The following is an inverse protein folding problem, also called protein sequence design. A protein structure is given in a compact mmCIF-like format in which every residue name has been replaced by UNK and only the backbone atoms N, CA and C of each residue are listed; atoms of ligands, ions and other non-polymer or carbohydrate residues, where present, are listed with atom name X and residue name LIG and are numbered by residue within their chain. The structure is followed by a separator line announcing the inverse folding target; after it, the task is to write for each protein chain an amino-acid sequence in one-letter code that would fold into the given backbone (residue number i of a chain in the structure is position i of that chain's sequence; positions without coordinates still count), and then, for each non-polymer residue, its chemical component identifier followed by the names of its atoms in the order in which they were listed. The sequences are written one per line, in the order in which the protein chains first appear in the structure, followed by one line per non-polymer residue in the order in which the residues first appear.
data_IF_054911419472
#
_entry.id   IF_054911419472
#
_cell.length_a   1.000
_cell.length_b   1.000
_cell.length_c   1.000
_cell.angle_alpha   90.00
_cell.angle_beta   90.00
_cell.angle_gamma   90.00
#
_symmetry.space_group_name_H-M   'P 1'
#
loop_
_entity.id
_entity.type
_entity.pdbx_description
1 polymer ?
#
# COMPACT_ATOMS: atom_id res chain seq x y z
N UNK A 1 -9.13 -6.88 25.87
CA UNK A 1 -9.11 -7.79 24.90
C UNK A 1 -8.19 -7.57 23.52
N UNK A 2 -7.46 -8.50 23.05
CA UNK A 2 -6.51 -8.73 22.10
C UNK A 2 -7.06 -8.30 20.54
N UNK A 3 -6.92 -7.08 20.30
CA UNK A 3 -7.70 -6.30 18.88
C UNK A 3 -7.40 -7.99 17.71
N UNK A 4 -8.55 -8.32 17.29
CA UNK A 4 -8.35 -9.81 16.38
C UNK A 4 -7.81 -8.90 14.72
N UNK A 5 -7.12 -10.00 14.56
CA UNK A 5 -6.61 -9.72 13.36
C UNK A 5 -7.09 -9.03 12.38
N UNK A 6 -6.91 -8.41 11.12
CA UNK A 6 -7.26 -8.36 9.69
C UNK A 6 -6.64 -8.91 8.57
N UNK A 7 -6.99 -9.94 7.74
CA UNK A 7 -5.85 -10.24 6.73
C UNK A 7 -6.74 -9.93 5.79
N UNK A 8 -6.01 -8.50 4.65
CA UNK A 8 -6.14 -8.37 3.48
C UNK A 8 -6.80 -9.00 2.12
N UNK A 9 -6.48 -10.46 2.30
CA UNK A 9 -6.99 -11.05 0.89
C UNK A 9 -8.00 -12.35 1.71
N UNK A 10 -8.73 -12.04 2.99
CA UNK A 10 -9.87 -12.48 3.22
C UNK A 10 -11.00 -12.32 3.01
N UNK A 11 -11.72 -13.38 2.33
CA UNK A 11 -12.41 -13.05 1.03
C UNK A 11 -12.88 -13.14 -0.53
N UNK A 12 -10.86 -13.01 0.13
CA UNK A 12 -10.94 -12.91 -2.05
C UNK A 12 -10.46 -14.02 -2.79
N UNK A 13 -10.10 -13.96 -3.72
CA UNK A 13 -9.89 -15.18 -4.91
C UNK A 13 -8.78 -16.02 -4.20
N UNK A 14 -7.88 -14.95 -3.83
CA UNK A 14 -6.46 -15.52 -2.76
C UNK A 14 -6.54 -16.44 -1.47
N UNK A 15 -7.30 -16.25 -0.65
CA UNK A 15 -8.24 -16.76 0.35
C UNK A 15 -9.52 -18.39 -0.03
N UNK A 16 -9.10 -19.07 0.50
CA UNK A 16 -7.71 -19.81 1.37
C UNK A 16 -6.23 -19.78 0.26
N UNK A 17 -5.10 -19.51 1.00
CA UNK A 17 -3.61 -19.55 0.59
C UNK A 17 -3.12 -20.40 1.43
N UNK A 18 -1.66 -21.17 1.25
CA UNK A 18 -0.93 -21.90 1.59
C UNK A 18 -1.16 -21.65 3.30
N UNK A 19 -1.10 -20.64 3.43
CA UNK A 19 -1.29 -20.89 5.20
C UNK A 19 -2.31 -21.27 5.65
N UNK A 20 -3.26 -21.52 5.19
CA UNK A 20 -4.36 -22.74 5.52
C UNK A 20 -3.95 -24.39 5.54
N UNK A 21 -3.24 -23.94 4.72
CA UNK A 21 -2.67 -25.66 4.25
C UNK A 21 -1.78 -26.16 5.48
N UNK A 22 -1.09 -24.80 5.88
CA UNK A 22 0.13 -25.29 6.64
C UNK A 22 -0.43 -25.45 8.06
N UNK A 23 -2.02 -25.34 7.98
CA UNK A 23 -2.12 -24.53 9.75
C UNK A 23 -1.56 -23.35 10.27
N UNK A 24 -1.26 -22.70 9.50
CA UNK A 24 -0.69 -21.13 9.70
C UNK A 24 -1.86 -20.01 9.55
N UNK A 25 -2.87 -20.43 9.44
CA UNK A 25 -3.60 -19.17 9.10
C UNK A 25 -3.73 -17.85 10.20
N UNK A 26 -3.31 -16.80 9.69
CA UNK A 26 -3.14 -15.68 10.64
C UNK A 26 -4.31 -15.12 11.51
N UNK A 27 -6.04 -15.35 10.70
CA UNK A 27 -6.98 -14.49 11.04
C UNK A 27 -7.72 -16.15 11.75
N UNK A 28 -7.83 -17.37 11.21
CA UNK A 28 -8.45 -18.14 11.37
C UNK A 28 -7.89 -19.54 12.84
N UNK A 29 -8.51 -19.58 13.50
CA UNK A 29 -8.35 -20.00 14.77
C UNK A 29 -8.22 -21.50 14.59
N UNK A 30 -9.39 -21.88 14.05
CA UNK A 30 -9.80 -23.18 13.48
C UNK A 30 -8.66 -24.34 12.27
N UNK A 31 -7.91 -22.94 11.91
CA UNK A 31 -6.69 -23.36 10.89
C UNK A 31 -5.94 -23.44 11.16
N UNK A 32 -5.63 -22.63 12.82
CA UNK A 32 -4.32 -22.97 13.67
C UNK A 32 -4.74 -24.05 14.65
N UNK A 33 -5.24 -24.76 14.63
CA UNK A 33 -5.70 -25.77 15.56
C UNK A 33 -6.62 -25.70 16.57
N UNK A 34 -6.74 -25.53 16.98
CA UNK A 34 -7.86 -24.48 17.90
C UNK A 34 -8.89 -24.94 18.05
N UNK A 35 -10.13 -25.41 19.03
CA UNK A 35 -11.13 -26.23 19.11
C UNK A 35 -12.39 -25.12 18.81
N UNK A 36 -12.39 -23.63 19.21
CA UNK A 36 -13.30 -22.50 18.68
C UNK A 36 -12.91 -21.29 17.73
N UNK A 37 -14.05 -21.39 16.94
CA UNK A 37 -13.78 -20.21 16.47
C UNK A 37 -13.89 -19.03 17.28
N UNK A 38 -12.80 -18.02 16.95
CA UNK A 38 -11.89 -16.78 17.66
C UNK A 38 -12.23 -15.53 16.64
N UNK A 39 -12.31 -15.99 15.31
CA UNK A 39 -11.78 -15.24 14.34
C UNK A 39 -12.94 -13.76 14.25
N UNK A 40 -12.10 -12.81 13.57
CA UNK A 40 -12.60 -11.51 12.69
C UNK A 40 -13.59 -11.74 12.05
N UNK A 41 -14.84 -11.96 11.98
CA UNK A 41 -15.78 -12.02 10.71
C UNK A 41 -15.76 -11.30 9.67
N UNK A 42 -15.10 -11.92 8.27
CA UNK A 42 -15.33 -10.21 7.17
C UNK A 42 -16.22 -10.79 6.10
N UNK A 43 -17.38 -11.29 6.54
CA UNK A 43 -19.08 -11.75 6.01
C UNK A 43 -18.15 -13.15 5.03
N UNK A 44 -17.27 -13.69 5.12
CA UNK A 44 -17.06 -15.09 4.80
C UNK A 44 -16.22 -16.23 5.96
N UNK A 45 -16.81 -17.50 6.14
CA UNK A 45 -15.64 -18.36 6.97
C UNK A 45 -14.59 -19.00 6.00
N UNK A 46 -13.47 -18.09 6.57
CA UNK A 46 -12.17 -19.00 5.60
C UNK A 46 -12.04 -20.32 5.58
N UNK A 47 -12.19 -21.37 7.14
CA UNK A 47 -12.32 -22.37 7.42
C UNK A 47 -13.48 -23.22 6.24
N UNK A 48 -14.30 -22.92 6.55
CA UNK A 48 -15.54 -23.24 5.42
C UNK A 48 -15.48 -23.50 4.24
N UNK A 49 -14.53 -22.20 3.63
CA UNK A 49 -13.91 -22.17 2.04
C UNK A 49 -13.07 -22.77 1.54
N UNK A 50 -12.14 -23.10 3.18
CA UNK A 50 -10.51 -23.95 2.73
C UNK A 50 -11.45 -25.57 2.65
N UNK A 51 -12.48 -26.12 3.44
CA UNK A 51 -12.82 -27.39 3.05
C UNK A 51 -13.86 -27.45 2.19
N UNK A 52 -14.69 -26.49 1.13
CA UNK A 52 -15.03 -26.60 0.14
C UNK A 52 -14.14 -26.62 -0.93
N UNK A 53 -12.72 -26.45 -0.77
CA UNK A 53 -11.33 -25.94 -1.80
C UNK A 53 -10.83 -27.60 -1.49
N UNK A 54 -11.34 -28.69 -0.93
CA UNK A 54 -11.10 -29.56 -0.70
C UNK A 54 -9.99 -29.51 -0.07
N UNK A 55 -9.71 -28.74 0.90
CA UNK A 55 -8.58 -29.27 1.94
C UNK A 55 -7.10 -28.26 0.96
N UNK A 56 -7.71 -27.34 0.02
CA UNK A 56 -6.17 -26.66 -1.11
C UNK A 56 -6.72 -25.09 -0.90
N UNK A 57 -5.49 -24.62 -0.79
CA UNK A 57 -5.26 -22.97 -1.68
C UNK A 57 -6.32 -22.79 -3.02
N UNK A 58 -6.81 -22.01 -3.15
CA UNK A 58 -7.55 -21.58 -4.27
C UNK A 58 -6.63 -21.12 -5.45
N UNK A 59 -6.30 -20.06 -5.11
CA UNK A 59 -5.35 -19.96 -6.74
C UNK A 59 -3.99 -19.04 -5.86
N UNK A 60 -3.17 -19.19 -6.85
CA UNK A 60 -1.76 -18.74 -6.44
C UNK A 60 -1.58 -17.38 -7.39
N UNK A 61 -0.74 -16.03 -6.71
CA UNK A 61 -0.67 -15.04 -7.86
C UNK A 61 0.26 -15.04 -8.80
N UNK A 62 0.05 -15.74 -9.93
CA UNK A 62 0.96 -16.36 -11.17
C UNK A 62 1.84 -14.79 -11.41
N UNK A 63 3.00 -15.36 -11.84
CA UNK A 63 4.05 -14.48 -13.00
C UNK A 63 3.62 -14.40 -14.08
N UNK A 64 3.87 -13.19 -14.37
CA UNK A 64 3.09 -13.12 -16.30
C UNK A 64 4.50 -12.04 -16.73
N UNK A 65 4.45 -12.57 -18.09
CA UNK A 65 5.59 -11.70 -18.79
C UNK A 65 4.29 -10.66 -19.33
N UNK A 66 4.87 -9.52 -19.20
CA UNK A 66 4.66 -8.04 -19.46
C UNK A 66 5.38 -6.99 -20.31
N UNK A 67 4.47 -6.52 -21.87
CA UNK A 67 5.07 -5.38 -22.46
C UNK A 67 5.19 -4.19 -21.71
N UNK A 68 6.48 -3.47 -22.14
CA UNK A 68 6.71 -2.59 -21.75
C UNK A 68 6.31 -1.57 -22.75
N UNK A 69 5.09 -0.82 -22.36
CA UNK A 69 4.80 0.39 -23.74
C UNK A 69 5.26 1.40 -23.63
N UNK A 70 5.72 2.27 -22.77
CA UNK A 70 6.22 3.30 -22.24
C UNK A 70 7.10 3.34 -21.31
N UNK A 71 8.70 4.28 -21.61
CA UNK A 71 9.21 4.37 -20.28
C UNK A 71 9.68 5.50 -20.31
N UNK A 72 9.54 6.40 -18.88
CA UNK A 72 10.03 7.79 -19.46
C UNK A 72 10.96 7.95 -17.79
N UNK A 73 11.83 8.30 -18.70
CA UNK A 73 13.06 8.89 -17.57
C UNK A 73 12.50 10.48 -16.91
N UNK A 74 12.09 10.42 -15.92
CA UNK A 74 11.83 11.84 -15.37
C UNK A 74 12.98 12.52 -14.78
N UNK A 75 14.14 11.49 -14.48
CA UNK A 75 15.37 12.06 -13.95
C UNK A 75 16.54 11.28 -14.19
N UNK A 76 17.48 11.21 -13.32
CA UNK A 76 18.43 10.06 -13.21
C UNK A 76 18.08 8.79 -11.67
N UNK A 77 17.15 9.62 -10.86
CA UNK A 77 16.29 8.86 -10.17
C UNK A 77 15.10 7.58 -10.22
N UNK A 78 14.19 8.60 -11.23
CA UNK A 78 13.08 8.61 -11.15
C UNK A 78 12.64 7.73 -12.80
N UNK A 79 11.90 6.63 -12.56
CA UNK A 79 11.49 6.35 -14.16
C UNK A 79 10.31 5.83 -13.65
N UNK A 80 9.47 6.21 -14.82
CA UNK A 80 8.06 6.08 -14.95
C UNK A 80 7.82 5.08 -16.10
N UNK A 81 7.26 3.97 -15.70
CA UNK A 81 6.72 2.42 -16.40
C UNK A 81 5.40 2.02 -16.63
N UNK A 82 5.10 2.48 -17.84
CA UNK A 82 3.62 1.76 -18.58
C UNK A 82 3.73 0.69 -19.00
N UNK A 83 2.88 -0.17 -18.48
CA UNK A 83 3.08 -1.61 -18.77
C UNK A 83 1.75 -1.94 -18.89
N UNK A 84 1.37 -3.17 -20.45
CA UNK A 84 0.63 -3.55 -21.05
C UNK A 84 -0.24 -5.12 -20.27
N UNK A 85 -1.36 -4.91 -19.38
CA UNK A 85 -1.58 -6.40 -18.80
C UNK A 85 -2.97 -6.37 -18.93
N UNK A 86 -3.46 -7.75 -18.33
CA UNK A 86 -4.74 -8.43 -18.56
C UNK A 86 -5.90 -6.85 -17.80
N UNK A 87 -7.27 -6.85 -18.43
CA UNK A 87 -7.83 -5.73 -17.94
C UNK A 87 -8.20 -6.60 -16.81
N UNK A 88 -8.68 -7.42 -16.37
CA UNK A 88 -9.21 -8.01 -14.45
C UNK A 88 -7.84 -7.68 -13.42
N UNK A 89 -6.82 -7.83 -13.99
CA UNK A 89 -5.34 -7.43 -13.14
C UNK A 89 -5.86 -5.92 -13.27
N UNK A 90 -5.88 -5.38 -14.24
CA UNK A 90 -6.02 -3.78 -14.23
C UNK A 90 -6.91 -3.05 -13.14
N UNK A 91 -8.04 -3.70 -13.02
CA UNK A 91 -9.18 -3.50 -12.21
C UNK A 91 -9.13 -3.76 -10.96
N UNK A 92 -8.17 -4.97 -10.96
CA UNK A 92 -7.57 -5.18 -8.82
C UNK A 92 -6.33 -4.65 -8.18
N UNK A 93 -5.81 -3.96 -9.05
CA UNK A 93 -4.75 -3.27 -9.02
C UNK A 93 -5.49 -1.64 -8.67
N UNK A 94 -6.65 -1.02 -9.15
CA UNK A 94 -7.67 0.00 -9.20
C UNK A 94 -7.80 0.46 -7.63
N UNK A 95 -7.38 -0.09 -7.00
CA UNK A 95 -7.80 0.03 -5.59
C UNK A 95 -6.32 0.34 -4.25
N UNK A 96 -6.52 1.65 -3.29
CA UNK A 96 -5.80 1.85 -2.61
C UNK A 96 -4.73 1.15 -1.42
N UNK A 97 -3.47 1.08 -1.88
CA UNK A 97 -2.59 0.04 -1.41
C UNK A 97 -2.10 -1.24 -2.28
N UNK A 98 -2.85 -0.91 -3.20
CA UNK A 98 -1.88 -1.98 -4.30
C UNK A 98 -0.91 -1.98 -4.82
N UNK A 99 -0.43 -3.48 -5.03
CA UNK A 99 1.14 -3.09 -5.04
C UNK A 99 1.17 -4.81 -6.25
N UNK A 100 2.87 -4.48 -7.08
CA UNK A 100 2.65 -6.10 -7.98
C UNK A 100 4.44 -6.03 -7.34
N UNK A 101 4.87 -7.21 -7.07
CA UNK A 101 6.32 -7.64 -8.27
C UNK A 101 6.83 -7.19 -8.98
N UNK A 102 7.96 -6.48 -9.54
CA UNK A 102 8.57 -6.14 -10.82
C UNK A 102 9.78 -7.10 -10.75
N UNK A 103 10.09 -7.60 -11.82
CA UNK A 103 11.43 -8.57 -12.03
C UNK A 103 11.74 -7.87 -13.20
N UNK A 104 13.24 -8.17 -13.95
CA UNK A 104 13.52 -8.16 -15.15
C UNK A 104 13.51 -9.76 -15.71
N UNK A 105 13.31 -9.77 -17.10
CA UNK A 105 13.26 -10.95 -17.57
C UNK A 105 14.54 -11.85 -17.35
N UNK A 106 15.72 -11.74 -17.21
CA UNK A 106 17.07 -12.22 -16.92
C UNK A 106 17.34 -13.04 -15.75
N UNK A 107 16.40 -12.22 -14.79
CA UNK A 107 17.21 -12.91 -13.36
C UNK A 107 16.69 -13.51 -12.36
N UNK A 108 16.73 -14.06 -11.33
CA UNK A 108 16.48 -15.23 -10.69
C UNK A 108 14.96 -14.29 -9.80
N UNK A 109 14.08 -15.32 -9.43
CA UNK A 109 12.88 -15.10 -8.48
C UNK A 109 12.86 -14.17 -7.11
N UNK A 110 14.20 -14.31 -7.17
CA UNK A 110 14.68 -13.60 -5.49
C UNK A 110 15.20 -11.87 -5.77
N UNK A 111 15.14 -11.80 -7.27
CA UNK A 111 15.03 -10.26 -7.74
C UNK A 111 13.73 -9.22 -7.85
N UNK A 112 12.74 -9.76 -7.47
CA UNK A 112 11.19 -9.32 -6.81
C UNK A 112 11.59 -8.26 -6.53
N UNK A 113 10.75 -7.02 -6.83
CA UNK A 113 11.20 -6.06 -6.47
C UNK A 113 9.19 -5.50 -5.94
N UNK A 114 8.93 -5.43 -4.99
CA UNK A 114 7.28 -5.03 -4.39
C UNK A 114 7.17 -3.16 -5.24
N UNK A 115 6.20 -2.69 -6.02
CA UNK A 115 6.27 -1.68 -6.99
C UNK A 115 4.95 -1.25 -6.57
N UNK A 116 4.99 0.21 -5.95
CA UNK A 116 3.20 0.33 -5.74
C UNK A 116 2.93 0.71 -7.07
N UNK A 117 1.49 0.24 -6.98
CA UNK A 117 0.69 1.32 -8.58
C UNK A 117 0.27 2.59 -8.51
N UNK A 118 1.14 3.20 -9.50
CA UNK A 118 0.96 4.56 -9.67
C UNK A 118 -0.48 5.03 -9.98
N UNK A 119 -1.47 4.33 -11.29
CA UNK A 119 -2.27 4.68 -11.86
C UNK A 119 -2.48 3.13 -12.85
N UNK A 120 -3.61 3.39 -12.83
CA UNK A 120 -4.57 1.97 -13.01
C UNK A 120 -5.68 2.38 -14.13
N UNK A 121 -5.24 1.65 -15.78
CA UNK A 121 -6.88 2.09 -16.56
C UNK A 121 -7.73 1.10 -16.87
N UNK A 122 -8.35 0.37 -16.46
CA UNK A 122 -9.40 -0.99 -16.90
C UNK A 122 -9.21 -0.69 -18.64
N UNK A 123 -9.99 -0.28 -18.70
CA UNK A 123 -10.29 -0.03 -20.43
C UNK A 123 -9.58 -0.21 -21.20
N UNK A 124 -8.25 0.50 -20.95
CA UNK A 124 -6.87 -0.06 -21.86
C UNK A 124 -6.45 -0.86 -21.65
N UNK A 125 -6.69 -1.70 -20.12
CA UNK A 125 -5.47 -2.50 -19.70
C UNK A 125 -4.09 -2.47 -19.67
N UNK A 126 -4.00 -0.76 -18.84
CA UNK A 126 -2.44 -0.49 -18.37
C UNK A 126 -2.56 -0.05 -16.95
N UNK A 127 -1.15 -0.20 -16.50
CA UNK A 127 -0.85 0.22 -15.34
C UNK A 127 0.46 1.21 -15.55
N UNK A 128 0.53 2.37 -15.13
CA UNK A 128 1.72 3.10 -14.43
C UNK A 128 2.13 3.27 -13.01
N UNK A 129 4.08 2.75 -12.93
CA UNK A 129 4.49 2.69 -12.24
C UNK A 129 5.64 3.42 -11.73
N UNK A 130 5.79 3.79 -10.70
CA UNK A 130 7.17 5.08 -10.52
C UNK A 130 8.25 4.10 -10.32
N UNK A 131 9.49 3.72 -10.41
CA UNK A 131 10.46 3.42 -9.98
C UNK A 131 11.68 4.03 -9.59
N UNK A 132 11.75 4.21 -8.58
CA UNK A 132 13.34 4.86 -7.74
C UNK A 132 14.69 3.75 -8.09
N UNK A 133 15.16 4.67 -8.92
CA UNK A 133 16.75 3.89 -8.66
C UNK A 133 17.18 3.67 -7.82
N UNK A 134 17.94 3.38 -6.77
CA UNK A 134 18.03 3.07 -5.75
C UNK A 134 19.35 1.83 -5.36
N UNK A 135 19.09 0.79 -6.08
CA UNK A 135 19.99 -0.45 -5.74
C UNK A 135 20.17 -1.51 -7.37
N UNK A 136 20.94 -2.60 -6.90
CA UNK A 136 20.98 -3.30 -8.09
C UNK A 136 19.09 -3.64 -8.25
N UNK A 137 18.23 -4.17 -8.13
CA UNK A 137 16.99 -4.48 -8.71
C UNK A 137 16.52 -3.69 -9.48
N UNK A 138 16.34 -2.23 -8.80
CA UNK A 138 15.60 -1.55 -9.57
C UNK A 138 16.77 -0.61 -10.73
N UNK A 139 17.86 -1.48 -11.01
CA UNK A 139 18.60 -0.63 -12.15
C UNK A 139 18.61 -1.81 -13.11
N UNK A 140 18.82 -2.86 -13.07
CA UNK A 140 18.22 -3.87 -13.88
C UNK A 140 16.48 -3.57 -14.22
N UNK A 141 15.83 -2.95 -13.51
CA UNK A 141 14.25 -2.63 -14.41
C UNK A 141 14.70 -1.41 -15.43
N UNK A 142 15.16 -0.77 -14.60
CA UNK A 142 15.44 0.43 -15.82
C UNK A 142 16.44 0.04 -17.15
N UNK A 143 17.12 -1.43 -16.85
CA UNK A 143 18.01 -1.78 -17.91
C UNK A 143 16.82 -2.62 -19.18
N UNK A 144 15.72 -3.10 -18.68
CA UNK A 144 14.46 -3.62 -19.32
C UNK A 144 14.43 -3.22 -20.40
N UNK A 145 14.67 -3.60 -21.67
CA UNK A 145 13.97 -2.76 -22.95
C UNK A 145 12.27 -2.70 -23.06
N UNK A 146 12.02 -4.52 -23.59
CA UNK A 146 10.83 -4.76 -24.06
C UNK A 146 9.83 -5.52 -23.15
N UNK A 147 10.27 -6.53 -22.35
CA UNK A 147 9.16 -7.56 -21.55
C UNK A 147 9.67 -7.13 -20.15
N UNK A 148 8.69 -7.30 -18.98
CA UNK A 148 9.06 -6.99 -17.96
C UNK A 148 8.31 -8.05 -16.95
N UNK A 149 8.80 -9.27 -16.13
CA UNK A 149 7.88 -10.12 -14.95
C UNK A 149 7.63 -9.50 -14.41
N UNK A 150 5.78 -9.13 -13.93
CA UNK A 150 4.82 -8.91 -12.89
C UNK A 150 4.29 -10.11 -12.09
N UNK A 151 4.02 -9.98 -11.04
CA UNK A 151 3.27 -10.75 -10.24
C UNK A 151 2.64 -10.08 -9.64
N UNK A 152 1.19 -10.46 -9.13
CA UNK A 152 0.51 -9.30 -8.53
C UNK A 152 -1.61 -9.99 -8.83
N UNK A 153 -2.16 -9.37 -8.02
CA UNK A 153 -2.33 -8.28 -7.13
C UNK A 153 -2.42 -8.79 -5.78
N UNK A 154 -1.66 -7.48 -5.01
CA UNK A 154 -1.46 -7.49 -3.74
C UNK A 154 -2.22 -6.33 -3.60
N UNK A 155 -2.84 -6.19 -2.16
CA UNK A 155 -3.32 -4.80 -1.50
C UNK A 155 -2.74 -4.68 -0.34
N UNK A 156 -1.78 -5.26 0.74
CA UNK A 156 -1.04 -4.40 1.90
C UNK A 156 -0.40 -3.50 1.92
N UNK A 157 -0.23 -2.66 0.58
CA UNK A 157 0.81 -1.46 0.39
C UNK A 157 0.83 -0.05 1.52
N UNK A 158 -0.75 -0.02 2.34
CA UNK A 158 -0.89 1.12 3.49
C UNK A 158 -1.63 -0.07 4.73
N UNK A 159 -1.82 0.69 5.66
CA UNK A 159 -2.44 0.44 6.76
C UNK A 159 -3.45 1.56 7.09
N UNK A 160 -4.61 1.41 7.61
CA UNK A 160 -5.77 2.30 7.55
C UNK A 160 -6.59 1.75 6.54
N UNK A 161 -6.52 0.97 5.63
CA UNK A 161 -7.35 0.28 4.44
C UNK A 161 -8.55 0.86 4.44
N UNK A 162 -9.22 0.23 5.39
CA UNK A 162 -10.84 0.60 6.06
C UNK A 162 -11.23 2.23 6.25
N UNK A 163 -10.15 2.92 6.50
CA UNK A 163 -10.56 4.36 6.62
C UNK A 163 -10.42 5.30 5.21
N UNK A 164 -9.56 4.81 4.72
CA UNK A 164 -9.80 5.07 2.94
C UNK A 164 -10.61 5.05 2.17
N UNK A 165 -11.19 3.82 2.23
CA UNK A 165 -12.32 3.29 1.60
C UNK A 165 -13.53 3.46 2.30
N UNK A 166 -13.61 3.77 3.76
CA UNK A 166 -14.89 3.93 4.40
C UNK A 166 -15.17 5.31 4.50
N UNK A 167 -14.41 6.25 4.43
CA UNK A 167 -14.86 7.46 4.31
C UNK A 167 -15.33 8.16 3.17
N UNK A 168 -16.47 9.01 3.51
CA UNK A 168 -17.25 10.10 2.60
C UNK A 168 -17.43 11.01 3.02
N UNK A 169 -18.09 12.01 2.33
CA UNK A 169 -18.57 13.29 2.54
C UNK A 169 -17.93 14.00 3.27
N UNK A 170 -16.44 13.78 3.55
CA UNK A 170 -15.33 14.19 4.58
C UNK A 170 -14.46 15.62 4.23
N UNK A 171 -14.05 16.30 5.16
CA UNK A 171 -12.36 17.04 4.34
C UNK A 171 -11.25 15.18 5.00
N UNK A 172 -10.45 16.02 4.07
CA UNK A 172 -9.12 14.48 4.26
C UNK A 172 -8.03 15.66 3.91
N UNK A 173 -7.13 15.07 4.56
CA UNK A 173 -5.58 15.79 4.17
C UNK A 173 -4.35 14.47 3.71
N UNK A 174 -3.71 14.46 2.38
CA UNK A 174 -2.72 13.53 1.67
C UNK A 174 -1.80 14.40 1.43
N UNK A 175 -0.69 13.83 2.44
CA UNK A 175 0.21 14.27 3.06
C UNK A 175 1.21 13.49 2.08
N UNK A 176 2.12 13.60 0.59
CA UNK A 176 3.22 12.62 0.32
C UNK A 176 4.27 13.16 0.25
N UNK A 177 4.94 12.34 0.27
CA UNK A 177 6.75 13.03 0.04
C UNK A 177 7.72 12.05 -0.65
N UNK A 178 8.39 12.05 -1.85
CA UNK A 178 9.53 11.77 -2.46
C UNK A 178 8.55 10.66 -3.54
N UNK A 179 8.80 9.32 -3.40
CA UNK A 179 8.60 8.35 -4.01
C UNK A 179 6.81 8.00 -3.89
N UNK A 180 6.35 7.96 -2.85
CA UNK A 180 5.09 7.81 -1.96
C UNK A 180 4.08 8.91 -3.10
N UNK A 181 4.59 9.61 -3.30
CA UNK A 181 3.85 10.28 -4.93
C UNK A 181 3.20 9.56 -5.51
N UNK A 182 3.64 8.17 -6.13
CA UNK A 182 3.35 7.33 -7.10
C UNK A 182 1.81 6.65 -6.20
N UNK A 183 2.18 6.17 -5.06
CA UNK A 183 0.43 5.41 -4.78
C UNK A 183 -0.15 6.38 -4.10
N UNK A 184 0.07 7.82 -3.87
CA UNK A 184 -1.20 8.73 -3.35
C UNK A 184 -1.71 9.13 -4.51
N UNK A 185 -1.67 9.06 -5.45
CA UNK A 185 -2.61 9.42 -7.01
C UNK A 185 -3.94 8.32 -6.81
N UNK A 186 -4.05 7.01 -6.12
CA UNK A 186 -4.59 6.22 -6.36
C UNK A 186 -5.27 6.41 -5.18
N UNK A 187 -4.91 6.64 -3.71
CA UNK A 187 -5.63 7.85 -2.96
C UNK A 187 -6.54 8.72 -3.17
N UNK A 188 -5.68 9.57 -3.67
CA UNK A 188 -6.55 10.74 -4.10
C UNK A 188 -8.40 10.36 -4.52
N UNK A 189 -7.63 10.08 -5.50
CA UNK A 189 -8.53 8.92 -6.59
C UNK A 189 -9.88 9.04 -6.02
N UNK A 190 -9.64 7.45 -4.92
CA UNK A 190 -10.51 7.05 -4.10
C UNK A 190 -11.41 7.66 -3.76
N UNK A 191 -10.78 8.57 -2.35
CA UNK A 191 -10.98 9.83 -1.47
C UNK A 191 -12.34 10.80 -2.32
N UNK A 192 -11.70 11.80 -3.59
CA UNK A 192 -12.77 11.66 -4.34
C UNK A 192 -13.84 11.30 -4.87
N UNK A 193 -14.22 10.15 -5.37
CA UNK A 193 -14.94 9.56 -5.51
C UNK A 193 -15.64 8.72 -4.47
N UNK A 194 -15.29 9.28 -3.63
CA UNK A 194 -15.94 8.78 -2.38
C UNK A 194 -16.77 10.37 -1.37
N UNK A 195 -16.81 11.26 -3.07
CA UNK A 195 -17.52 12.76 -2.41
C UNK A 195 -16.64 13.26 -1.39
N UNK A 196 -15.50 13.27 -0.83
CA UNK A 196 -14.53 14.07 0.11
C UNK A 196 -13.96 15.01 -0.51
N UNK A 197 -14.07 16.14 0.40
CA UNK A 197 -12.98 17.33 0.33
C UNK A 197 -11.44 17.41 0.75
N UNK A 198 -10.72 17.28 -0.63
CA UNK A 198 -9.39 16.85 -0.46
C UNK A 198 -8.38 17.70 -0.83
N UNK A 199 -7.41 17.62 0.29
CA UNK A 199 -6.62 18.61 0.59
C UNK A 199 -4.97 17.84 0.76
N UNK A 200 -4.32 18.37 -0.69
CA UNK A 200 -2.56 17.65 -0.70
C UNK A 200 -1.63 18.32 -0.36
N UNK A 201 -0.75 18.06 0.44
CA UNK A 201 0.88 18.41 0.73
C UNK A 201 1.20 17.44 0.01
N UNK A 202 2.37 18.22 -1.19
CA UNK A 202 3.25 17.35 -1.79
C UNK A 202 5.07 17.80 -1.28
N UNK A 203 5.67 16.70 -1.40
CA UNK A 203 7.32 17.31 -1.02
C UNK A 203 8.11 16.43 -2.03
N UNK A 204 9.02 16.87 -2.61
CA UNK A 204 9.66 16.56 -3.83
C UNK A 204 10.46 15.12 -3.00
N UNK A 205 10.93 15.38 -2.00
CA UNK A 205 11.94 14.45 -1.33
C UNK A 205 12.92 14.60 -1.94
N UNK A 206 13.45 13.33 -1.42
CA UNK A 206 14.83 12.62 -2.33
C UNK A 206 14.64 12.85 -4.55
N UNK A 207 13.91 12.29 -4.58
CA UNK A 207 13.25 12.31 -5.67
C UNK A 207 13.31 13.63 -6.63
N UNK A 208 13.18 15.18 -6.28
CA UNK A 208 13.43 15.89 -6.65
C UNK A 208 12.44 16.78 -7.44
N UNK A 209 11.66 16.07 -7.73
CA UNK A 209 10.46 16.01 -8.75
C UNK A 209 8.73 15.98 -8.24
N UNK A 210 7.91 16.74 -8.44
CA UNK A 210 6.27 16.83 -8.42
C UNK A 210 5.38 16.05 -9.98
N UNK A 211 6.36 14.36 -9.82
CA UNK A 211 5.68 13.63 -10.85
C UNK A 211 4.16 13.31 -11.33
N UNK A 212 3.47 13.32 -10.23
CA UNK A 212 1.81 12.97 -10.53
C UNK A 212 1.29 14.33 -10.78
N UNK A 213 1.55 15.42 -10.91
CA UNK A 213 0.84 16.63 -11.15
C UNK A 213 -0.16 16.52 -12.31
N UNK A 214 0.19 15.79 -13.44
CA UNK A 214 -0.71 15.55 -14.55
C UNK A 214 -1.46 14.69 -13.92
N UNK A 215 -1.57 13.97 -12.94
CA UNK A 215 -2.59 13.26 -12.72
C UNK A 215 -3.73 13.22 -11.87
N UNK A 216 -3.31 14.84 -11.18
CA UNK A 216 -4.27 15.42 -10.38
C UNK A 216 -4.87 16.66 -10.71
N UNK A 217 -4.70 17.18 -12.08
CA UNK A 217 -5.30 18.47 -12.93
C UNK A 217 -6.38 18.45 -13.10
N UNK A 218 -7.29 17.05 -13.95
CA UNK A 218 -8.87 16.73 -13.36
C UNK A 218 -9.68 16.85 -12.37
N UNK A 219 -8.85 17.02 -11.18
CA UNK A 219 -9.72 16.69 -9.92
C UNK A 219 -9.68 18.26 -8.68
N UNK A 220 -10.56 18.82 -9.10
CA UNK A 220 -10.97 20.22 -7.79
C UNK A 220 -10.91 19.97 -6.07
N UNK A 221 -9.35 19.52 -5.93
CA UNK A 221 -8.61 19.30 -4.96
C UNK A 221 -7.91 20.70 -4.83
N UNK A 222 -6.88 20.84 -3.37
CA UNK A 222 -6.07 21.91 -3.39
C UNK A 222 -4.63 21.62 -2.91
N UNK A 223 -4.26 21.87 -3.89
CA UNK A 223 -2.87 21.26 -4.02
C UNK A 223 -1.40 22.31 -2.98
N UNK A 224 -0.88 22.13 -2.02
CA UNK A 224 0.30 22.53 -1.37
C UNK A 224 2.11 22.04 -1.66
N UNK A 225 2.90 22.79 -2.26
CA UNK A 225 4.08 21.74 -2.40
C UNK A 225 4.88 22.52 -1.67
N UNK A 226 5.28 21.70 -1.03
CA UNK A 226 6.36 22.44 0.29
C UNK A 226 7.05 21.45 0.72
N UNK A 227 8.48 21.68 1.17
CA UNK A 227 9.48 20.60 1.72
C UNK A 227 8.93 20.60 3.23
N UNK A 228 8.22 19.44 3.54
CA UNK A 228 7.78 19.58 4.87
C UNK A 228 8.79 19.52 6.31
N UNK A 229 9.99 19.11 6.11
CA UNK A 229 11.16 19.22 6.73
C UNK A 229 11.34 20.62 7.43
N UNK A 230 11.32 21.52 6.42
CA UNK A 230 11.51 23.20 6.55
C UNK A 230 10.27 23.52 7.54
N UNK A 231 11.06 24.84 8.46
CA UNK A 231 10.37 25.48 8.93
C UNK A 231 8.91 25.79 8.81
N UNK A 232 8.94 25.77 7.62
CA UNK A 232 7.82 27.03 6.97
C UNK A 232 6.64 25.44 6.78
N UNK A 233 7.62 24.97 6.27
CA UNK A 233 6.52 23.27 5.87
C UNK A 233 6.28 22.93 7.08
N UNK A 234 6.84 22.49 8.14
CA UNK A 234 6.15 22.32 9.83
C UNK A 234 4.80 23.29 9.95
N UNK A 235 4.95 24.12 9.41
CA UNK A 235 3.95 25.38 10.32
C UNK A 235 2.98 25.31 9.38
N UNK A 236 2.39 25.05 8.35
CA UNK A 236 1.59 24.62 6.72
C UNK A 236 1.00 23.17 7.79
N UNK A 237 2.00 22.35 8.01
CA UNK A 237 1.59 20.92 8.16
C UNK A 237 0.75 21.53 9.10
N UNK A 238 1.39 22.02 10.60
CA UNK A 238 0.40 21.85 12.09
C UNK A 238 -0.77 22.62 11.46
N UNK A 239 -1.01 23.59 10.58
CA UNK A 239 -1.69 24.82 10.58
C UNK A 239 -3.10 23.80 9.82
N UNK A 240 -2.26 22.83 8.95
CA UNK A 240 -3.44 22.15 8.24
C UNK A 240 -4.16 20.93 9.00
N UNK A 241 -3.20 20.16 9.97
CA UNK A 241 -4.02 19.44 11.09
C UNK A 241 -4.82 19.51 11.70
N UNK A 242 -4.21 21.21 11.97
CA UNK A 242 -5.04 21.58 13.49
C UNK A 242 -6.67 21.93 13.57
N UNK A 243 -6.83 22.15 11.71
CA UNK A 243 -8.58 22.18 11.52
C UNK A 243 -8.83 21.07 12.00
N UNK A 244 -9.73 20.74 12.75
CA UNK A 244 -10.74 19.57 13.53
C UNK A 244 -11.74 19.29 12.77
N UNK A 245 -12.20 19.90 11.14
CA UNK A 245 -12.98 19.29 10.32
C UNK A 245 -12.49 18.20 8.93
N UNK A 246 -10.74 18.22 9.62
CA UNK A 246 -10.28 17.24 9.06
C UNK A 246 -10.46 15.87 9.68
N UNK A 247 -10.93 14.94 8.91
CA UNK A 247 -11.73 13.60 9.82
C UNK A 247 -10.43 12.18 9.18
N UNK A 248 -9.65 12.83 8.14
CA UNK A 248 -8.96 11.60 7.63
C UNK A 248 -7.47 12.21 7.30
N UNK A 249 -6.59 11.65 7.65
CA UNK A 249 -5.08 12.36 7.37
C UNK A 249 -4.33 10.80 6.56
N UNK A 250 -3.79 10.67 5.31
CA UNK A 250 -3.15 10.00 4.75
C UNK A 250 -2.05 10.16 4.76
N UNK A 251 -1.12 9.74 5.44
CA UNK A 251 0.62 9.83 4.98
C UNK A 251 1.33 8.67 4.37
N UNK A 252 1.84 9.40 3.37
CA UNK A 252 3.06 8.51 2.18
C UNK A 252 4.09 9.21 2.46
N UNK A 253 4.79 8.30 2.95
CA UNK A 253 6.49 8.54 3.05
C UNK A 253 7.14 7.82 4.12
N UNK A 254 8.19 8.42 4.77
CA UNK A 254 8.81 7.62 5.68
C UNK A 254 8.27 7.52 7.19
N UNK A 255 8.63 6.23 8.10
CA UNK A 255 8.16 6.43 8.97
C UNK A 255 8.04 7.24 10.08
N UNK A 256 9.74 8.24 9.80
CA UNK A 256 9.61 9.95 10.89
C UNK A 256 8.61 10.89 10.70
N UNK A 257 8.55 10.75 8.86
CA UNK A 257 7.01 11.56 8.66
C UNK A 257 5.70 11.15 9.21
N UNK A 258 5.40 9.43 9.35
CA UNK A 258 3.91 9.12 10.41
C UNK A 258 4.19 9.72 11.29
N UNK A 259 5.23 9.12 12.31
CA UNK A 259 5.47 9.99 13.95
C UNK A 259 4.97 11.55 14.01
N UNK A 260 5.82 11.59 13.01
CA UNK A 260 5.26 13.38 13.01
C UNK A 260 4.47 13.96 12.76
N UNK A 261 3.19 13.22 11.90
CA UNK A 261 2.05 13.82 11.50
C UNK A 261 0.98 13.16 12.82
N UNK A 262 1.51 11.95 13.23
CA UNK A 262 1.01 10.94 14.68
C UNK A 262 0.82 12.24 15.50
N UNK A 263 2.15 12.58 16.02
CA UNK A 263 2.43 13.26 16.75
C UNK A 263 1.12 14.88 16.66
N UNK A 264 1.41 15.44 15.63
CA UNK A 264 0.60 16.42 15.19
C UNK A 264 -1.34 16.01 15.59
N UNK A 265 -1.35 14.88 15.59
CA UNK A 265 -3.05 14.78 15.40
C UNK A 265 -2.80 14.58 16.85
N UNK A 266 -2.14 14.02 17.53
CA UNK A 266 -2.42 13.58 19.34
C UNK A 266 -2.53 15.22 20.17
N UNK A 267 -1.81 15.83 19.45
CA UNK A 267 -2.23 17.24 19.80
C UNK A 267 -2.77 18.50 19.40
N UNK A 268 -3.14 18.34 18.63
CA UNK A 268 -4.16 18.94 17.44
C UNK A 268 -5.50 18.78 17.22
N UNK A 269 -5.57 17.19 16.94
CA UNK A 269 -7.06 16.89 16.11
C UNK A 269 -7.27 15.16 16.55
N UNK A 270 -7.00 15.16 17.68
CA UNK A 270 -7.20 13.61 18.22
C UNK A 270 -8.30 12.45 17.25
N UNK A 271 -9.33 13.34 16.98
CA UNK A 271 -10.29 12.59 16.27
C UNK A 271 -10.13 12.13 15.18
N UNK A 272 -9.05 12.45 14.04
CA UNK A 272 -8.86 12.22 13.03
C UNK A 272 -8.02 10.92 12.51
N UNK A 273 -8.89 10.11 11.67
CA UNK A 273 -8.45 9.14 11.55
C UNK A 273 -6.86 9.27 10.99
N UNK A 274 -5.96 8.07 10.73
CA UNK A 274 -4.77 8.34 10.36
C UNK A 274 -4.76 6.76 9.39
N UNK A 275 -4.17 7.14 8.03
CA UNK A 275 -3.44 6.04 7.17
C UNK A 275 -1.77 6.32 6.77
N UNK A 276 -1.84 5.22 6.23
CA UNK A 276 -0.09 5.35 6.59
C UNK A 276 0.28 4.52 4.77
N UNK A 277 1.12 4.46 4.36
CA UNK A 277 2.26 3.72 3.55
C UNK A 277 2.92 2.70 4.04
N UNK A 278 2.45 1.26 3.68
CA UNK A 278 3.69 0.06 4.53
C UNK A 278 4.85 0.25 3.95
N UNK A 279 5.82 0.78 4.91
CA UNK A 279 7.40 0.47 4.67
C UNK A 279 8.20 -0.32 4.99
N UNK A 280 7.08 -1.82 5.27
CA UNK A 280 7.80 -2.95 5.52
C UNK A 280 8.92 -3.45 4.31
N UNK A 281 10.09 -4.26 5.12
CA UNK A 281 10.31 -4.97 4.43
C UNK A 281 9.26 -6.33 3.54
N UNK A 282 8.67 -6.55 2.12
CA UNK A 282 8.00 -6.95 1.39
C UNK A 282 8.95 -8.16 0.64
N UNK A 283 8.71 -9.44 0.70
CA UNK A 283 9.84 -10.38 -0.34
C UNK A 283 9.00 -11.36 -0.80
N UNK A 284 8.35 -11.92 -0.37
CA UNK A 284 6.86 -13.32 -0.51
C UNK A 284 5.89 -12.35 -1.13
N UNK A 285 5.00 -11.53 -0.46
CA UNK A 285 3.91 -11.04 -0.50
C UNK A 285 3.28 -11.73 0.20
N UNK A 286 3.07 -13.10 0.42
CA UNK A 286 2.12 -14.23 0.47
C UNK A 286 1.96 -14.85 2.28
N UNK A 287 2.77 -14.23 2.88
CA UNK A 287 3.08 -14.24 4.23
C UNK A 287 3.97 -15.08 4.87
N UNK A 288 4.51 -15.86 3.93
CA UNK A 288 5.38 -17.38 3.99
C UNK A 288 6.94 -16.77 4.13
N UNK A 289 7.40 -16.47 3.93
CA UNK A 289 8.68 -16.34 4.01
C UNK A 289 9.30 -15.11 5.70
N UNK A 290 8.67 -14.41 5.85
CA UNK A 290 8.95 -13.77 7.42
C UNK A 290 9.18 -12.30 7.20
N UNK A 291 9.83 -12.20 6.02
CA UNK A 291 10.32 -10.86 5.93
C UNK A 291 9.94 -9.82 5.82
N UNK A 292 8.75 -9.43 5.74
CA UNK A 292 7.43 -8.52 6.71
C UNK A 292 7.40 -9.09 7.98
N UNK A 293 7.75 -9.87 8.62
CA UNK A 293 7.16 -9.75 10.23
C UNK A 293 7.70 -9.05 11.15
N UNK A 294 6.95 -8.36 11.62
CA UNK A 294 7.05 -7.46 12.76
C UNK A 294 5.97 -8.18 13.97
N UNK A 295 6.46 -7.50 15.45
CA UNK A 295 6.36 -8.09 16.77
C UNK A 295 5.05 -6.44 17.31
N UNK A 296 3.96 -7.25 17.53
CA UNK A 296 2.98 -6.23 18.07
C UNK A 296 2.47 -7.31 19.77
N UNK A 297 2.69 -6.20 20.39
CA UNK A 297 2.22 -6.78 21.71
C UNK A 297 2.42 -8.64 22.28
N UNK A 298 4.01 -8.95 21.86
CA UNK A 298 4.62 -10.37 21.59
C UNK A 298 4.33 -10.94 20.58
N UNK A 299 2.81 -10.77 19.68
CA UNK A 299 2.60 -11.43 18.87
C UNK A 299 3.29 -11.23 17.33
N UNK A 300 3.94 -12.23 17.00
CA UNK A 300 4.89 -11.92 15.68
C UNK A 300 3.73 -11.93 14.55
N UNK A 301 3.19 -11.17 13.40
CA UNK A 301 2.50 -10.80 12.70
C UNK A 301 3.23 -10.54 11.08
N UNK A 302 2.46 -11.19 10.27
CA UNK A 302 3.12 -10.92 8.53
C UNK A 302 2.23 -9.70 8.29
N UNK A 303 3.26 -8.55 8.12
CA UNK A 303 2.10 -7.34 7.56
C UNK A 303 1.77 -6.89 6.18
N UNK A 304 2.64 -8.02 5.14
CA UNK A 304 2.51 -8.01 4.05
C UNK A 304 0.87 -8.76 3.57
N UNK A 305 0.48 -9.19 4.48
CA UNK A 305 -0.95 -9.88 4.76
C UNK A 305 -2.06 -9.43 5.85
N UNK A 306 -1.96 -8.68 6.74
CA UNK A 306 -2.90 -8.17 7.57
C UNK A 306 -2.34 -6.41 7.88
N UNK A 307 -3.60 -5.88 7.90
CA UNK A 307 -4.02 -4.34 8.50
C UNK A 307 -3.53 -4.26 9.90
N UNK A 308 -2.87 -3.54 10.07
CA UNK A 308 -2.08 -2.84 11.44
C UNK A 308 -2.96 -1.52 11.90
N UNK A 309 -2.82 -1.85 13.28
CA UNK A 309 -3.26 -0.35 14.27
C UNK A 309 -2.03 0.40 13.58
N UNK A 310 -2.35 1.86 12.89
CA UNK A 310 -1.27 2.50 12.54
C UNK A 310 -0.42 3.04 13.87
N UNK A 311 -0.56 3.50 14.66
CA UNK A 311 -0.10 3.61 15.61
C UNK A 311 0.97 2.88 16.62
N UNK A 312 0.31 1.23 16.59
CA UNK A 312 1.12 0.51 16.72
C UNK A 312 2.58 -0.02 15.84
N UNK A 313 2.11 0.20 14.63
CA UNK A 313 2.87 0.02 13.26
C UNK A 313 3.90 1.06 13.24
N UNK A 314 3.64 2.21 13.43
CA UNK A 314 4.44 3.70 13.88
C UNK A 314 5.54 3.35 14.83
N UNK A 315 5.00 3.04 16.42
CA UNK A 315 5.98 3.39 17.18
C UNK A 315 6.72 2.03 17.12
N UNK A 316 6.71 0.99 16.98
CA UNK A 316 7.54 0.06 16.67
C UNK A 316 8.59 -0.16 15.82
N UNK A 317 8.43 0.53 14.66
CA UNK A 317 9.41 1.06 13.64
C UNK A 317 10.25 1.90 14.06
N UNK A 318 10.25 2.81 15.13
CA UNK A 318 11.25 3.85 15.54
C UNK A 318 11.99 3.41 16.59
N UNK A 319 11.05 2.15 17.32
CA UNK A 319 11.60 1.65 18.39
C UNK A 319 12.77 0.40 18.32
N UNK A 320 13.07 0.80 17.09
CA UNK A 320 13.97 -0.75 16.26
C UNK A 320 14.96 0.12 15.29
N UNK A 321 14.62 1.67 14.79
CA UNK A 321 15.00 1.91 13.70
C UNK A 321 16.65 2.21 13.95
#
# INVERSE_FOLDING_TARGET
MTKRLECIDAGSEYCPCYLAELNECIVCSQLQGKQFCDCNWRGVCIYQEYIWAGCKSKSTRKTILSNIIKKDMINERLLILTLKIPKKLSRELNEPGSYIFLRDNLSPSFFDTPMSIMYSNEMEGIIKLAVQINGPKTKLIQECKENIYIRGPYWNGLFGHKYIKGMHNSKCLVVLRGIAQAPGVIVISKLIQNNNNVTVLIDKGKIGEYFIEEYLKDFNITIFKKDILSNDGQNLLRNLISNQNIKLIYSGGSDAQHLNILNFIDHYNTEAYLAVSNNNTICCGEGICGSCEIEINGQKVRSCKVQLDVRKAIERRILHA
#
